data_IF_066414799110
#
_entry.id   IF_066414799110
#
_cell.length_a   1.000
_cell.length_b   1.000
_cell.length_c   1.000
_cell.angle_alpha   90.00
_cell.angle_beta   90.00
_cell.angle_gamma   90.00
#
_symmetry.space_group_name_H-M   'P 1'
#
loop_
_entity.id
_entity.type
_entity.pdbx_description
1 polymer ?
#
# COMPACT_ATOMS: atom_id res chain seq x y z
N UNK A 1 6.28 0.46 27.04
CA UNK A 1 6.56 0.47 25.76
C UNK A 1 7.29 -0.45 24.92
N UNK A 2 7.97 -1.32 25.55
CA UNK A 2 8.47 -2.42 25.23
C UNK A 2 7.32 -3.60 24.98
N UNK A 3 6.33 -3.86 25.69
CA UNK A 3 5.85 -5.15 25.51
C UNK A 3 4.83 -5.16 24.59
N UNK A 4 4.20 -3.58 24.77
CA UNK A 4 3.08 -3.64 23.40
C UNK A 4 3.57 -3.72 22.42
N UNK A 5 4.92 -3.45 22.06
CA UNK A 5 5.36 -3.26 20.56
C UNK A 5 6.04 -5.11 20.19
N UNK A 6 6.41 -5.79 21.45
CA UNK A 6 6.73 -7.08 21.33
C UNK A 6 4.79 -7.76 20.87
N UNK A 7 4.04 -7.74 21.45
CA UNK A 7 2.92 -8.03 21.60
C UNK A 7 2.65 -7.62 19.51
N UNK A 8 2.43 -6.55 18.88
CA UNK A 8 2.37 -6.02 18.20
C UNK A 8 3.63 -6.89 16.58
N UNK A 9 4.57 -6.82 16.94
CA UNK A 9 5.54 -7.70 16.38
C UNK A 9 5.55 -9.07 16.38
N UNK A 10 4.97 -10.00 17.29
CA UNK A 10 4.57 -11.00 17.35
C UNK A 10 2.89 -11.31 16.77
N UNK A 11 2.22 -11.19 16.52
CA UNK A 11 0.60 -10.87 15.98
C UNK A 11 0.84 -10.67 14.41
N UNK A 12 1.88 -9.51 13.45
CA UNK A 12 2.71 -9.78 12.75
C UNK A 12 3.07 -11.23 12.22
N UNK A 13 3.90 -11.33 12.88
CA UNK A 13 4.61 -12.74 12.58
C UNK A 13 3.92 -13.93 12.57
N UNK A 14 2.23 -14.03 13.46
CA UNK A 14 2.01 -15.13 13.54
C UNK A 14 0.71 -15.13 12.78
N UNK A 15 0.74 -13.78 11.61
CA UNK A 15 -0.17 -13.48 10.37
C UNK A 15 0.84 -14.15 9.12
N UNK A 16 1.46 -14.21 9.29
CA UNK A 16 2.73 -15.15 7.76
C UNK A 16 1.99 -15.88 7.77
N UNK A 17 1.62 -17.03 8.92
CA UNK A 17 1.36 -18.68 8.80
C UNK A 17 -0.38 -19.04 9.41
N UNK A 18 -0.96 -17.96 9.78
CA UNK A 18 -2.23 -18.10 10.24
C UNK A 18 -2.81 -17.49 9.81
N UNK A 19 -4.77 -17.69 9.45
CA UNK A 19 -5.35 -16.98 9.23
C UNK A 19 -5.47 -16.04 10.18
N UNK A 20 -6.17 -14.70 10.31
CA UNK A 20 -6.35 -13.90 11.10
C UNK A 20 -7.72 -14.01 11.73
N UNK A 21 -8.67 -15.03 11.28
CA UNK A 21 -9.99 -15.48 12.12
C UNK A 21 -9.55 -16.32 13.08
N UNK A 22 -8.47 -17.03 12.88
CA UNK A 22 -7.64 -18.17 14.01
C UNK A 22 -6.98 -17.80 15.00
N UNK A 23 -6.18 -16.28 14.54
CA UNK A 23 -5.48 -15.70 15.36
C UNK A 23 -5.72 -15.73 16.84
N UNK A 24 -5.58 -16.42 18.10
CA UNK A 24 -5.58 -15.81 19.63
C UNK A 24 -4.95 -15.34 20.21
N UNK A 25 -5.38 -14.84 21.23
CA UNK A 25 -5.00 -14.06 22.15
C UNK A 25 -3.91 -14.59 22.55
N UNK A 26 -3.73 -16.02 23.48
CA UNK A 26 -2.85 -17.09 24.07
C UNK A 26 -1.96 -17.21 23.16
N UNK A 27 -2.06 -17.66 21.62
CA UNK A 27 -0.93 -17.38 21.08
C UNK A 27 0.30 -16.41 20.47
N UNK A 28 -0.45 -14.90 20.74
CA UNK A 28 0.11 -14.15 20.57
C UNK A 28 1.12 -13.86 21.89
N UNK A 29 -0.11 -14.10 22.60
CA UNK A 29 0.96 -13.51 24.30
C UNK A 29 2.30 -14.91 24.65
N UNK A 30 2.16 -16.04 24.41
CA UNK A 30 2.76 -16.95 24.41
C UNK A 30 4.15 -17.14 23.62
N UNK A 31 4.14 -16.36 22.34
CA UNK A 31 5.08 -16.31 21.02
C UNK A 31 5.68 -14.69 21.78
N UNK A 32 4.96 -14.08 21.99
CA UNK A 32 5.41 -12.58 23.04
C UNK A 32 6.36 -12.87 24.57
N UNK A 33 6.44 -13.87 24.70
CA UNK A 33 6.50 -14.42 25.91
C UNK A 33 6.21 -13.52 27.16
N UNK A 34 4.68 -13.43 27.09
CA UNK A 34 4.01 -12.54 28.26
C UNK A 34 2.59 -14.08 28.48
N UNK A 35 1.75 -13.50 29.56
CA UNK A 35 0.39 -14.03 29.89
C UNK A 35 -0.77 -13.23 28.98
N UNK A 36 -1.95 -14.35 28.56
CA UNK A 36 -2.91 -13.48 28.05
C UNK A 36 -3.94 -12.41 29.41
N UNK A 37 -3.05 -12.24 30.18
CA UNK A 37 -3.46 -11.42 31.20
C UNK A 37 -3.06 -9.70 30.94
N UNK A 38 -1.30 -9.71 30.40
CA UNK A 38 -0.90 -9.33 29.94
C UNK A 38 -0.95 -8.06 28.85
N UNK A 39 -2.05 -9.27 28.26
CA UNK A 39 -2.52 -8.74 26.68
C UNK A 39 -3.21 -8.01 26.62
N UNK A 40 -4.60 -8.45 27.91
CA UNK A 40 -5.52 -7.29 27.43
C UNK A 40 -5.28 -6.27 28.53
N UNK A 41 -4.30 -5.89 29.15
CA UNK A 41 -3.75 -4.76 29.79
C UNK A 41 -3.27 -3.59 28.27
N UNK A 42 -3.08 -4.21 27.08
CA UNK A 42 -2.77 -3.58 25.97
C UNK A 42 -4.04 -3.24 24.96
N UNK A 43 -4.66 -4.36 25.04
CA UNK A 43 -5.66 -4.98 24.00
C UNK A 43 -6.85 -5.79 24.35
N UNK A 44 -8.10 -5.15 23.99
CA UNK A 44 -9.05 -5.93 24.35
C UNK A 44 -9.21 -7.33 23.37
N UNK A 45 -8.84 -7.48 22.59
CA UNK A 45 -8.97 -8.50 21.46
C UNK A 45 -7.62 -9.03 20.68
N UNK A 46 -7.95 -9.88 20.05
CA UNK A 46 -6.60 -9.70 18.61
C UNK A 46 -6.96 -8.92 17.85
N UNK A 47 -8.40 -8.27 17.03
CA UNK A 47 -8.85 -7.44 16.36
C UNK A 47 -8.49 -6.38 16.77
N UNK A 48 -8.36 -5.74 17.63
CA UNK A 48 -7.62 -4.49 18.01
C UNK A 48 -5.96 -4.70 18.33
N UNK A 49 -5.38 -5.40 18.06
CA UNK A 49 -3.97 -5.44 17.94
C UNK A 49 -3.76 -5.78 16.91
N UNK A 50 -4.56 -6.26 15.75
CA UNK A 50 -4.79 -5.95 14.14
C UNK A 50 -4.73 -4.49 13.68
N UNK A 51 -6.27 -4.17 14.16
CA UNK A 51 -6.29 -2.70 13.77
C UNK A 51 -4.85 -2.04 13.89
N UNK A 52 -4.65 -1.77 15.43
CA UNK A 52 -3.38 -1.22 15.86
C UNK A 52 -1.72 -1.38 14.70
N UNK A 53 -1.48 -2.53 14.08
CA UNK A 53 -1.21 -2.51 13.37
C UNK A 53 -1.09 -2.13 11.73
N UNK A 54 -2.37 -2.15 11.52
CA UNK A 54 -2.90 -1.51 10.57
C UNK A 54 -2.92 -0.05 10.12
N UNK A 55 -2.99 0.90 11.66
CA UNK A 55 -2.87 2.09 11.74
C UNK A 55 -1.19 2.40 11.96
N UNK A 56 -0.52 1.63 12.05
CA UNK A 56 0.88 1.62 11.89
C UNK A 56 1.37 1.83 10.78
N UNK A 57 0.97 0.53 9.81
CA UNK A 57 1.11 0.91 8.74
C UNK A 57 0.77 1.89 7.79
N UNK A 58 -0.35 2.53 7.84
CA UNK A 58 -0.78 3.76 7.23
C UNK A 58 -0.01 4.81 7.40
N UNK A 59 0.73 5.01 8.65
CA UNK A 59 2.04 6.11 8.66
C UNK A 59 3.06 5.53 7.94
N UNK A 60 3.49 4.71 7.89
CA UNK A 60 4.32 3.91 7.15
C UNK A 60 4.34 4.65 5.36
N UNK A 61 3.48 3.43 4.69
CA UNK A 61 2.74 3.73 4.03
C UNK A 61 2.83 5.11 3.20
N UNK A 62 1.62 6.14 3.94
CA UNK A 62 2.25 7.26 3.91
C UNK A 62 3.40 8.18 3.06
N UNK A 63 4.36 7.65 3.94
CA UNK A 63 5.24 8.33 3.78
C UNK A 63 6.49 7.15 2.67
N UNK A 64 6.44 5.94 2.74
CA UNK A 64 7.24 5.38 1.49
C UNK A 64 5.92 5.49 -0.17
N UNK A 65 4.84 5.86 -0.07
CA UNK A 65 4.10 5.48 -1.18
C UNK A 65 4.35 7.06 -1.80
N UNK A 66 4.21 7.52 -0.93
CA UNK A 66 4.21 9.58 -1.59
C UNK A 66 6.05 9.99 -1.70
N UNK A 67 6.94 9.34 -1.42
CA UNK A 67 8.03 10.17 -1.41
C UNK A 67 8.71 9.80 -2.95
N UNK A 68 8.24 9.24 -3.92
CA UNK A 68 8.48 8.74 -4.97
C UNK A 68 7.65 9.94 -5.52
N UNK A 69 6.64 10.40 -5.92
CA UNK A 69 5.80 11.36 -6.23
C UNK A 69 6.55 12.96 -5.92
N UNK A 70 6.70 13.17 -4.66
CA UNK A 70 7.63 14.41 -3.92
C UNK A 70 8.94 14.75 -4.57
N UNK A 71 9.52 13.42 -4.38
CA UNK A 71 10.80 13.83 -4.80
C UNK A 71 11.51 13.56 -6.40
N UNK A 72 10.57 13.12 -6.88
CA UNK A 72 10.86 13.21 -8.74
C UNK A 72 10.55 14.78 -9.20
N UNK A 73 11.44 14.20 -10.19
CA UNK A 73 11.56 15.28 -11.42
C UNK A 73 10.58 14.86 -12.47
N UNK A 74 9.34 15.22 -12.76
CA UNK A 74 8.53 14.80 -13.69
C UNK A 74 8.80 15.65 -15.00
N UNK A 75 9.45 15.61 -15.82
CA UNK A 75 9.79 16.04 -16.94
C UNK A 75 11.07 15.74 -17.26
N UNK A 76 11.17 15.68 -18.99
CA UNK A 76 12.43 15.11 -19.19
C UNK A 76 12.93 13.55 -19.54
N UNK A 77 14.27 13.12 -19.85
CA UNK A 77 14.27 11.69 -19.37
C UNK A 77 13.74 11.34 -17.75
N UNK A 78 13.81 12.09 -16.99
CA UNK A 78 13.90 11.40 -15.30
C UNK A 78 12.45 11.15 -15.47
N UNK A 79 11.15 11.82 -15.78
CA UNK A 79 10.00 10.91 -15.87
C UNK A 79 9.49 10.01 -15.96
N UNK A 80 10.45 9.34 -16.25
CA UNK A 80 9.82 7.50 -16.59
C UNK A 80 10.53 6.82 -15.15
N UNK A 81 11.75 7.49 -14.86
CA UNK A 81 12.34 7.22 -13.64
C UNK A 81 11.44 7.25 -12.73
N UNK A 82 11.30 8.27 -12.13
CA UNK A 82 9.96 8.77 -11.07
C UNK A 82 8.76 7.45 -11.10
N UNK A 83 8.24 7.33 -12.91
CA UNK A 83 7.62 5.94 -12.51
C UNK A 83 7.73 4.82 -11.77
N UNK A 84 9.00 4.62 -12.32
CA UNK A 84 9.60 3.60 -12.00
C UNK A 84 9.50 3.60 -10.41
N UNK A 85 10.34 4.65 -10.11
CA UNK A 85 10.19 4.48 -8.17
C UNK A 85 8.47 4.46 -8.25
N UNK A 86 7.58 4.95 -8.10
CA UNK A 86 6.16 4.75 -8.15
C UNK A 86 6.01 3.38 -8.41
N UNK A 87 5.86 3.06 -9.10
CA UNK A 87 5.64 1.46 -9.33
C UNK A 87 6.40 0.30 -8.42
N UNK A 88 7.63 0.60 -8.18
CA UNK A 88 8.36 -0.03 -7.33
C UNK A 88 7.87 -0.19 -5.79
N UNK A 89 7.39 1.31 -5.00
CA UNK A 89 7.48 1.97 -4.38
C UNK A 89 5.77 0.69 -4.11
N UNK A 90 5.19 1.16 -4.67
CA UNK A 90 3.41 -0.09 -4.17
C UNK A 90 4.15 -1.56 -4.78
N UNK A 91 5.15 -2.32 -5.41
CA UNK A 91 5.23 -3.63 -5.17
C UNK A 91 6.17 -4.16 -3.95
N UNK A 92 7.19 -3.41 -3.55
CA UNK A 92 7.92 -3.46 -2.50
C UNK A 92 6.95 -3.53 -1.48
N UNK A 93 6.06 -2.04 -1.42
CA UNK A 93 5.10 -2.13 0.15
C UNK A 93 4.35 -3.20 0.15
N UNK A 94 3.66 -3.93 -0.82
CA UNK A 94 2.38 -4.97 -0.65
C UNK A 94 3.34 -5.98 -0.48
N UNK A 95 4.76 -6.38 -1.14
CA UNK A 95 4.98 -7.75 -0.75
C UNK A 95 5.93 -7.83 0.60
N UNK A 96 6.32 -6.49 1.16
CA UNK A 96 6.80 -6.80 2.74
C UNK A 96 5.81 -6.61 3.23
N UNK A 97 4.47 -6.65 3.05
CA UNK A 97 2.88 -5.93 4.29
C UNK A 97 1.86 -7.33 3.93
N UNK A 98 2.28 -8.18 2.85
CA UNK A 98 1.28 -8.73 2.03
C UNK A 98 0.74 -9.52 3.10
N UNK A 99 0.75 -10.08 4.49
CA UNK A 99 -0.18 -10.60 5.48
C UNK A 99 -1.07 -9.58 5.74
N UNK A 100 -0.38 -8.50 6.54
CA UNK A 100 -1.48 -7.66 7.00
C UNK A 100 -2.55 -6.67 5.70
N UNK A 101 -1.76 -6.42 4.83
CA UNK A 101 -2.47 -5.51 3.49
C UNK A 101 -3.81 -7.10 3.76
N UNK A 102 -3.18 -8.42 3.50
CA UNK A 102 -4.61 -9.04 3.14
C UNK A 102 -5.48 -9.33 4.27
N UNK A 103 -5.25 -9.09 5.57
CA UNK A 103 -6.01 -9.04 6.79
C UNK A 103 -7.19 -7.31 6.50
N UNK A 104 -6.22 -6.56 6.01
CA UNK A 104 -7.11 -5.09 5.80
C UNK A 104 -8.42 -5.12 4.54
N UNK A 105 -7.72 -5.84 3.86
CA UNK A 105 -8.95 -6.00 2.43
C UNK A 105 -9.80 -6.89 3.02
N UNK A 106 -9.02 -8.19 3.44
CA UNK A 106 -10.84 -9.25 3.87
C UNK A 106 -11.97 -8.07 4.91
N UNK A 107 -11.40 -8.05 5.54
CA UNK A 107 -12.11 -7.08 6.93
C UNK A 107 -12.86 -6.19 6.43
N UNK A 108 -12.23 -5.41 5.22
CA UNK A 108 -13.16 -3.93 4.58
C UNK A 108 -13.72 -4.70 3.64
N UNK A 109 -14.01 -5.51 3.12
CA UNK A 109 -14.98 -6.41 2.36
C UNK A 109 -16.08 -7.04 3.39
N UNK A 110 -15.60 -7.14 4.27
CA UNK A 110 -16.44 -7.70 4.91
C UNK A 110 -17.80 -7.01 6.07
N UNK A 111 -16.91 -5.83 5.78
CA UNK A 111 -17.65 -4.50 5.86
C UNK A 111 -17.19 -3.72 7.17
N UNK A 112 -16.04 -4.23 7.76
CA UNK A 112 -15.53 -3.11 8.80
C UNK A 112 -14.82 -2.28 9.05
N UNK A 113 -15.67 -0.96 9.33
CA UNK A 113 -15.63 0.49 8.70
C UNK A 113 -14.13 0.87 9.48
N UNK A 114 -13.83 0.06 10.63
CA UNK A 114 -12.14 0.72 10.87
C UNK A 114 -11.36 -0.22 10.09
N UNK A 115 -11.32 -1.12 9.61
CA UNK A 115 -10.29 -1.46 8.51
C UNK A 115 -10.21 -0.95 6.97
N UNK A 116 -11.64 -0.41 6.87
CA UNK A 116 -11.97 -0.32 5.69
C UNK A 116 -11.74 1.45 5.85
N UNK A 117 -11.64 2.29 6.88
CA UNK A 117 -10.91 3.56 7.32
C UNK A 117 -9.34 3.45 6.82
N UNK A 118 -8.79 2.57 7.66
CA UNK A 118 -6.98 2.70 7.51
C UNK A 118 -6.85 2.50 5.64
N UNK A 119 -7.61 1.13 5.14
CA UNK A 119 -7.07 0.96 3.46
C UNK A 119 -7.99 2.59 2.78
N UNK A 120 -8.97 3.52 2.77
CA UNK A 120 -9.23 4.17 2.64
C UNK A 120 -7.61 5.68 2.83
N UNK A 121 -7.45 5.95 3.81
CA UNK A 121 -6.59 6.71 4.26
C UNK A 121 -5.11 6.32 4.41
N UNK A 122 -4.62 5.27 3.80
CA UNK A 122 -3.39 4.90 2.98
C UNK A 122 -3.51 5.14 1.61
N UNK A 123 -4.37 4.51 1.25
CA UNK A 123 -4.17 4.99 -0.32
C UNK A 123 -4.60 6.73 -0.77
N UNK A 124 -5.60 7.38 -0.11
CA UNK A 124 -6.06 8.47 -0.34
C UNK A 124 -4.57 9.78 -0.10
N UNK A 125 -3.55 9.35 0.54
CA UNK A 125 -2.76 10.27 0.70
C UNK A 125 -2.33 10.07 -0.95
N UNK A 126 -2.12 8.57 -1.13
CA UNK A 126 -1.15 8.96 -2.50
C UNK A 126 -2.00 9.70 -3.81
N UNK A 127 -3.16 8.93 -3.76
CA UNK A 127 -4.46 10.07 -4.57
C UNK A 127 -4.11 11.26 -4.71
N UNK A 128 -4.36 12.33 -3.36
CA UNK A 128 -4.18 13.70 -3.25
C UNK A 128 -2.70 13.82 -3.98
N UNK A 129 -1.75 13.26 -3.22
CA UNK A 129 -0.66 13.48 -4.22
C UNK A 129 -0.65 13.38 -5.50
N UNK A 130 -0.81 12.38 -6.35
CA UNK A 130 -1.00 12.01 -8.01
C UNK A 130 -1.40 13.15 -8.15
N UNK A 131 -2.92 13.53 -8.12
CA UNK A 131 -3.50 14.46 -8.69
C UNK A 131 -2.88 16.04 -8.73
N UNK A 132 -1.89 16.35 -7.57
CA UNK A 132 -1.37 17.53 -7.62
C UNK A 132 -0.10 17.49 -8.48
N UNK A 133 0.40 15.95 -8.61
CA UNK A 133 1.55 16.31 -9.69
C UNK A 133 0.99 16.16 -11.23
N UNK A 134 -0.04 15.07 -11.60
CA UNK A 134 -0.82 15.43 -12.90
C UNK A 134 -1.65 16.60 -13.43
N UNK A 135 -1.96 17.76 -12.40
CA UNK A 135 -2.42 19.09 -12.57
C UNK A 135 -1.47 20.06 -12.73
N UNK A 136 -0.44 19.61 -12.25
CA UNK A 136 0.94 20.50 -12.48
C UNK A 136 1.23 20.28 -14.01
N UNK A 137 1.41 18.89 -14.00
CA UNK A 137 1.71 18.43 -15.36
C UNK A 137 1.02 19.15 -16.19
N UNK A 138 -0.45 18.88 -16.50
CA UNK A 138 -1.45 19.60 -17.32
C UNK A 138 -1.13 21.43 -17.16
N UNK A 139 -1.23 21.60 -16.27
CA UNK A 139 -1.09 22.90 -16.73
C UNK A 139 0.21 23.86 -17.09
N UNK A 140 1.50 22.51 -17.11
CA UNK A 140 2.80 22.68 -17.86
C UNK A 140 2.47 22.22 -19.35
N UNK A 141 1.00 21.73 -19.96
CA UNK A 141 1.25 21.36 -21.00
C UNK A 141 1.61 20.09 -21.45
N UNK A 142 2.29 19.55 -20.49
CA UNK A 142 2.75 18.04 -20.36
C UNK A 142 2.16 16.98 -20.64
N UNK A 143 0.74 17.19 -19.80
CA UNK A 143 -0.68 16.38 -19.93
C UNK A 143 -1.74 16.75 -21.11
N UNK A 144 -2.58 15.78 -21.53
CA UNK A 144 -3.67 16.59 -22.30
C UNK A 144 -4.92 17.17 -21.66
N UNK A 145 -5.04 18.31 -22.13
CA UNK A 145 -5.90 19.45 -21.05
C UNK A 145 -7.53 18.56 -20.64
N UNK A 146 -7.77 17.49 -21.09
CA UNK A 146 -9.17 16.71 -21.15
C UNK A 146 -8.76 15.36 -20.17
N UNK A 147 -7.66 15.82 -19.86
CA UNK A 147 -7.40 14.68 -18.60
C UNK A 147 -7.95 15.16 -17.20
N UNK A 148 -8.63 14.73 -16.51
CA UNK A 148 -9.44 14.80 -14.96
C UNK A 148 -8.14 14.52 -13.87
N UNK A 149 -7.54 15.81 -13.78
CA UNK A 149 -6.29 15.03 -12.60
C UNK A 149 -6.49 13.70 -11.49
N UNK A 150 -7.70 13.99 -10.58
CA UNK A 150 -8.11 13.36 -9.78
C UNK A 150 -8.49 12.03 -10.22
N UNK A 151 -9.94 12.20 -11.26
CA UNK A 151 -10.01 10.60 -11.91
C UNK A 151 -8.82 10.02 -12.25
N UNK A 152 -8.30 10.30 -12.74
CA UNK A 152 -6.78 10.45 -13.26
C UNK A 152 -5.93 9.38 -12.18
N UNK A 153 -5.74 10.03 -10.91
CA UNK A 153 -5.38 9.25 -10.01
C UNK A 153 -5.92 8.48 -9.21
N UNK A 154 -7.14 8.50 -9.11
CA UNK A 154 -8.00 7.56 -8.85
C UNK A 154 -8.14 6.17 -9.08
N UNK A 155 -7.94 6.07 -10.64
CA UNK A 155 -7.96 5.15 -11.60
C UNK A 155 -6.74 4.33 -11.52
N UNK A 156 -4.96 5.03 -11.59
CA UNK A 156 -4.13 4.84 -10.94
C UNK A 156 -3.59 4.28 -9.99
N UNK A 157 -3.88 4.81 -8.77
CA UNK A 157 -4.20 4.32 -7.71
C UNK A 157 -4.32 2.95 -7.07
N UNK A 158 -5.96 2.38 -7.93
CA UNK A 158 -6.73 1.49 -7.89
C UNK A 158 -5.87 0.16 -8.86
N UNK A 159 -5.38 0.78 -9.86
CA UNK A 159 -4.49 -0.05 -10.62
C UNK A 159 -3.18 -0.82 -10.25
N UNK A 160 -2.35 0.37 -9.37
CA UNK A 160 -1.44 -0.15 -8.62
C UNK A 160 -1.24 -0.98 -7.40
N UNK A 161 -2.63 -0.43 -6.48
CA UNK A 161 -3.48 -1.31 -5.65
C UNK A 161 -3.47 -2.55 -5.77
N UNK A 162 -4.03 -2.67 -6.91
CA UNK A 162 -4.87 -3.91 -7.11
C UNK A 162 -3.64 -4.87 -7.79
N UNK A 163 -2.89 -4.67 -8.70
CA UNK A 163 -1.72 -5.79 -9.12
C UNK A 163 -0.75 -5.69 -8.17
N UNK A 164 -0.24 -4.45 -7.11
CA UNK A 164 0.52 -4.98 -6.11
C UNK A 164 -0.05 -6.22 -5.03
N UNK A 165 -1.46 -5.78 -4.80
CA UNK A 165 -2.13 -7.05 -3.37
C UNK A 165 -2.00 -8.39 -4.48
N UNK A 166 -2.03 -8.46 -5.96
CA UNK A 166 -2.31 -9.97 -6.84
C UNK A 166 -0.89 -10.49 -7.13
N UNK A 167 0.31 -9.47 -6.69
CA UNK A 167 1.20 -10.01 -7.57
C UNK A 167 1.82 -11.32 -7.43
N UNK A 168 2.10 -11.70 -6.07
CA UNK A 168 2.37 -13.46 -5.84
C UNK A 168 1.36 -14.74 -6.69
N UNK A 169 0.09 -14.06 -6.61
CA UNK A 169 -0.91 -14.76 -7.65
C UNK A 169 -0.39 -14.79 -9.11
N UNK A 170 -0.58 -13.53 -9.50
CA UNK A 170 0.32 -13.14 -11.26
C UNK A 170 1.64 -13.89 -11.45
N UNK A 171 2.78 -14.35 -10.47
CA UNK A 171 3.52 -15.05 -10.64
C UNK A 171 3.30 -16.12 -10.93
N UNK A 172 2.41 -16.84 -10.27
CA UNK A 172 1.90 -17.99 -10.57
C UNK A 172 1.75 -18.24 -12.30
N UNK A 173 0.90 -17.39 -13.08
CA UNK A 173 0.48 -17.36 -14.06
C UNK A 173 1.98 -17.34 -15.17
N UNK A 174 3.46 -16.96 -14.59
CA UNK A 174 4.15 -17.09 -15.50
C UNK A 174 4.56 -15.47 -15.78
N UNK A 175 4.06 -14.39 -14.97
CA UNK A 175 4.28 -12.92 -15.39
C UNK A 175 5.39 -12.67 -13.92
N UNK A 176 6.54 -12.24 -14.33
CA UNK A 176 7.98 -11.66 -13.71
C UNK A 176 7.61 -10.30 -12.91
N UNK A 177 7.90 -10.26 -11.91
CA UNK A 177 7.48 -8.54 -11.17
C UNK A 177 7.86 -7.35 -11.63
N UNK A 178 9.22 -8.13 -12.23
CA UNK A 178 10.10 -6.96 -13.33
C UNK A 178 9.18 -6.43 -14.58
N UNK A 179 8.16 -7.87 -15.03
CA UNK A 179 7.65 -7.57 -16.48
C UNK A 179 6.44 -6.37 -15.63
N UNK A 180 5.80 -6.68 -14.41
CA UNK A 180 4.79 -5.88 -14.08
C UNK A 180 5.30 -3.97 -13.71
N UNK A 181 6.34 -4.23 -13.13
CA UNK A 181 6.94 -3.11 -12.69
C UNK A 181 7.38 -1.75 -14.12
N UNK A 182 7.65 -2.87 -15.41
CA UNK A 182 7.86 -1.90 -16.60
C UNK A 182 6.34 -1.33 -17.04
N UNK A 183 5.61 -2.44 -17.03
CA UNK A 183 4.05 -2.45 -17.39
C UNK A 183 3.62 -1.55 -16.46
N UNK A 184 3.88 -1.41 -15.11
CA UNK A 184 2.73 -0.59 -14.88
C UNK A 184 3.43 1.18 -14.77
N UNK A 185 4.82 1.23 -15.03
CA UNK A 185 6.10 2.50 -14.88
C UNK A 185 5.49 3.03 -16.81
N UNK A 186 4.93 2.33 -17.66
CA UNK A 186 4.87 2.65 -18.92
C UNK A 186 3.36 3.65 -18.62
N UNK A 187 2.52 2.65 -17.85
CA UNK A 187 0.86 3.05 -17.96
C UNK A 187 0.61 4.29 -16.78
N UNK A 188 1.48 4.19 -15.74
CA UNK A 188 2.12 5.84 -14.66
C UNK A 188 2.44 6.61 -15.70
N UNK A 189 3.54 6.87 -16.99
CA UNK A 189 4.14 8.18 -17.85
C UNK A 189 2.89 7.83 -18.61
N UNK A 190 2.21 7.37 -19.12
CA UNK A 190 1.31 7.87 -20.27
C UNK A 190 0.15 8.54 -19.61
N UNK A 191 0.02 7.90 -18.32
CA UNK A 191 -1.68 8.39 -17.93
C UNK A 191 -1.18 9.82 -17.15
N UNK A 192 0.25 10.32 -16.55
CA UNK A 192 0.71 11.66 -16.09
C UNK A 192 1.33 12.38 -17.05
N UNK A 193 2.21 12.30 -18.23
CA UNK A 193 2.94 12.99 -18.95
C UNK A 193 1.66 12.66 -20.16
N UNK A 194 0.81 11.85 -20.37
CA UNK A 194 -0.06 11.84 -21.45
C UNK A 194 1.08 11.29 -22.89
N UNK A 195 2.15 11.51 -22.90
CA UNK A 195 2.72 10.50 -24.01
C UNK A 195 3.63 9.50 -24.03
N UNK A 196 4.09 8.74 -25.24
CA UNK A 196 4.58 7.53 -25.01
C UNK A 196 5.77 7.99 -24.61
N UNK A 197 6.99 7.07 -23.89
CA UNK A 197 7.89 7.48 -23.04
C UNK A 197 9.31 7.22 -24.25
N UNK A 198 8.83 7.14 -25.60
CA UNK A 198 9.85 7.02 -26.65
C UNK A 198 9.42 7.98 -28.14
N UNK A 199 8.81 8.98 -27.77
CA UNK A 199 8.48 9.99 -28.59
C UNK A 199 9.00 11.41 -28.40
#
# INVERSE_FOLDING_TARGET
MATRQRLLEHTATLLESTSYRDLKVVDIAREAGTSPATFYQYFPDAESALLALADGLVGEGGERLIRPLREAVWHGEQAYAACEAVATAFLDFWADHSALMRVIDLAALEGDLRFRGCRTQLLNTFTVAATDVIAKQRAAGFAPAELDPEATAIVLVSMLSHVAAHQSGIAQVGVDVDDLRRSMSRLIYTGVIGRTPFD
#
